data_IF_548039123123
#
_entry.id   IF_548039123123
#
_cell.length_a   1.000
_cell.length_b   1.000
_cell.length_c   1.000
_cell.angle_alpha   90.00
_cell.angle_beta   90.00
_cell.angle_gamma   90.00
#
_symmetry.space_group_name_H-M   'P 1'
#
loop_
_entity.id
_entity.type
_entity.pdbx_description
1 polymer ?
#
# COMPACT_ATOMS: atom_id res chain seq x y z
N UNK A 1 -13.20 -30.03 15.65
CA UNK A 1 -12.86 -28.70 16.57
C UNK A 1 -13.66 -27.51 16.19
N UNK A 2 -14.66 -27.01 16.39
CA UNK A 2 -15.37 -26.24 16.05
C UNK A 2 -15.21 -24.71 17.20
N UNK A 3 -14.54 -24.12 16.51
CA UNK A 3 -14.45 -22.55 17.21
C UNK A 3 -16.08 -21.79 16.95
N UNK A 4 -16.34 -21.81 18.11
CA UNK A 4 -17.70 -21.28 18.56
C UNK A 4 -16.74 -19.69 19.40
N UNK A 5 -17.05 -18.59 18.51
CA UNK A 5 -16.81 -17.19 18.99
C UNK A 5 -18.24 -16.64 19.44
N UNK A 6 -18.24 -16.39 20.58
CA UNK A 6 -19.30 -15.47 21.22
C UNK A 6 -19.03 -14.21 21.35
N UNK A 7 -19.78 -12.83 20.56
CA UNK A 7 -19.33 -11.61 20.29
C UNK A 7 -20.17 -10.90 20.53
N UNK A 8 -20.97 -10.72 22.31
CA UNK A 8 -21.53 -9.90 22.66
C UNK A 8 -21.26 -8.47 22.44
N UNK A 9 -22.34 -8.28 21.72
CA UNK A 9 -22.34 -6.47 21.12
C UNK A 9 -23.23 -6.01 21.91
N UNK A 10 -23.35 -4.83 23.00
CA UNK A 10 -23.81 -4.31 23.74
C UNK A 10 -24.10 -2.50 23.31
N UNK A 11 -24.64 -2.18 22.29
CA UNK A 11 -25.41 -0.85 21.70
C UNK A 11 -27.11 -0.94 21.14
N UNK A 12 -27.27 0.71 22.01
CA UNK A 12 -28.38 0.81 21.41
C UNK A 12 -29.23 1.61 20.40
N UNK A 13 -28.27 2.36 19.75
CA UNK A 13 -28.09 3.44 18.55
C UNK A 13 -27.37 3.82 17.78
N UNK A 14 -26.75 2.87 17.29
CA UNK A 14 -26.23 2.74 15.58
C UNK A 14 -25.97 1.22 15.30
N UNK A 15 -26.70 0.62 14.07
CA UNK A 15 -25.70 -0.23 13.51
C UNK A 15 -24.65 -0.50 12.92
N UNK A 16 -23.86 -1.31 13.69
CA UNK A 16 -23.06 -1.87 13.77
C UNK A 16 -22.24 -3.30 12.68
N UNK A 17 -21.90 -2.64 11.27
CA UNK A 17 -22.05 -3.75 10.61
C UNK A 17 -20.52 -4.42 10.55
N UNK A 18 -20.52 -5.52 11.43
CA UNK A 18 -19.28 -6.30 11.30
C UNK A 18 -18.74 -7.19 10.52
N UNK A 19 -18.74 -7.13 9.18
CA UNK A 19 -18.12 -7.70 8.35
C UNK A 19 -16.96 -8.60 8.37
N UNK A 20 -16.76 -9.50 9.06
CA UNK A 20 -15.98 -10.46 9.13
C UNK A 20 -15.51 -11.18 7.77
N UNK A 21 -14.90 -10.46 7.07
CA UNK A 21 -15.11 -11.31 5.32
C UNK A 21 -13.62 -12.22 5.11
N UNK A 22 -13.62 -13.20 5.76
CA UNK A 22 -12.82 -14.57 5.27
C UNK A 22 -14.24 -14.91 4.01
N UNK A 23 -13.49 -14.41 2.68
CA UNK A 23 -14.15 -14.82 1.55
C UNK A 23 -15.32 -15.50 1.27
N UNK A 24 -16.42 -14.47 0.51
CA UNK A 24 -16.99 -15.23 -0.39
C UNK A 24 -17.90 -13.96 -1.16
N UNK A 25 -17.68 -13.62 -2.29
CA UNK A 25 -17.71 -13.10 -3.26
C UNK A 25 -19.71 -12.42 -3.01
N UNK A 26 -19.57 -11.11 -3.31
CA UNK A 26 -20.58 -9.74 -3.10
C UNK A 26 -20.82 -8.81 -4.35
N UNK A 27 -21.76 -7.86 -4.08
CA UNK A 27 -20.60 -6.34 -4.79
C UNK A 27 -20.09 -5.59 -4.05
N UNK A 28 -19.51 -5.98 -2.97
CA UNK A 28 -18.59 -5.08 -1.87
C UNK A 28 -16.92 -5.47 -2.67
N UNK A 29 -17.16 -5.88 -3.76
CA UNK A 29 -15.45 -6.45 -3.88
C UNK A 29 -15.07 -5.05 -4.26
N UNK A 30 -14.86 -4.02 -4.47
CA UNK A 30 -14.31 -2.73 -4.64
C UNK A 30 -13.97 -2.15 -2.77
N UNK A 31 -14.24 -2.13 -2.23
CA UNK A 31 -13.97 -1.60 -0.74
C UNK A 31 -12.59 -2.50 -0.12
N UNK A 32 -12.67 -3.60 -0.18
CA UNK A 32 -11.93 -4.91 0.03
C UNK A 32 -10.44 -4.79 -0.91
N UNK A 33 -10.20 -4.30 -1.76
CA UNK A 33 -8.98 -3.78 -2.42
C UNK A 33 -8.57 -2.58 -2.44
N UNK A 34 -9.60 -2.09 -1.81
CA UNK A 34 -8.92 -0.09 -1.62
C UNK A 34 -8.28 -0.13 -0.17
N UNK A 35 -8.58 -1.08 0.70
CA UNK A 35 -8.15 -1.45 2.22
C UNK A 35 -6.98 -2.15 1.95
N UNK A 36 -6.87 -3.51 1.06
CA UNK A 36 -5.87 -4.10 0.61
C UNK A 36 -4.62 -3.20 0.44
N UNK A 37 -4.94 -2.31 -0.76
CA UNK A 37 -3.82 -1.63 -1.87
C UNK A 37 -3.23 0.07 -0.56
N UNK A 38 -4.30 0.56 0.08
CA UNK A 38 -3.26 0.77 1.03
C UNK A 38 -2.52 0.59 1.99
N UNK A 39 -2.71 -0.96 2.87
CA UNK A 39 -1.85 -1.81 3.92
C UNK A 39 -0.72 -2.04 3.25
N UNK A 40 -0.92 -2.71 1.76
CA UNK A 40 0.34 -2.98 1.64
C UNK A 40 1.09 -2.07 1.15
N UNK A 41 0.95 -0.70 0.38
CA UNK A 41 1.53 0.53 0.41
C UNK A 41 2.33 1.35 1.38
N UNK A 42 1.59 1.26 2.72
CA UNK A 42 2.28 1.95 3.69
C UNK A 42 3.20 0.92 4.21
N UNK A 43 2.77 -0.96 4.13
CA UNK A 43 4.09 -1.73 4.41
C UNK A 43 5.31 -2.18 3.48
N UNK A 44 4.93 -1.03 2.28
CA UNK A 44 5.53 -1.84 0.97
C UNK A 44 5.88 -2.79 0.53
N UNK A 45 4.20 -3.78 0.98
CA UNK A 45 4.71 -4.99 0.75
C UNK A 45 4.20 -5.60 -1.19
N UNK A 46 4.77 -5.33 -1.36
CA UNK A 46 5.15 -5.54 -3.46
C UNK A 46 6.44 -6.21 -3.80
N UNK A 47 6.59 -6.85 -4.68
CA UNK A 47 7.74 -7.45 -4.63
C UNK A 47 8.20 -6.82 -6.20
N UNK A 48 9.56 -6.22 -6.24
CA UNK A 48 10.10 -5.88 -7.65
C UNK A 48 10.69 -7.21 -8.22
N UNK A 49 10.39 -7.07 -9.30
CA UNK A 49 10.59 -8.39 -10.21
C UNK A 49 11.95 -8.10 -11.02
N UNK A 50 11.46 -6.64 -11.71
CA UNK A 50 13.24 -5.75 -12.27
C UNK A 50 13.07 -4.49 -11.69
N UNK A 51 14.15 -3.93 -11.64
CA UNK A 51 14.08 -2.32 -11.15
C UNK A 51 15.62 -2.06 -11.67
N UNK A 52 15.39 -0.66 -12.31
CA UNK A 52 16.64 0.03 -12.88
C UNK A 52 16.42 1.10 -11.68
N UNK A 53 18.01 1.26 -11.25
CA UNK A 53 18.13 1.92 -9.95
C UNK A 53 19.12 3.00 -10.44
N UNK A 54 19.71 4.01 -10.09
CA UNK A 54 20.58 4.91 -10.53
C UNK A 54 21.78 4.67 -9.58
N UNK A 55 22.70 5.66 -9.74
CA UNK A 55 24.17 5.61 -9.28
C UNK A 55 24.26 5.23 -7.93
N UNK A 56 23.34 6.12 -7.38
CA UNK A 56 23.39 5.88 -5.83
C UNK A 56 22.68 4.53 -5.33
N UNK A 57 21.76 4.03 -6.07
CA UNK A 57 21.46 2.59 -5.74
C UNK A 57 20.04 2.54 -5.56
N UNK A 58 19.56 3.63 -5.81
CA UNK A 58 18.19 4.04 -5.72
C UNK A 58 17.15 3.51 -6.48
N UNK A 59 15.90 2.85 -6.53
CA UNK A 59 15.34 2.32 -7.68
C UNK A 59 14.91 3.76 -8.37
N UNK A 60 14.61 4.08 -9.73
CA UNK A 60 14.08 4.70 -10.61
C UNK A 60 12.91 3.86 -10.77
N UNK A 61 12.95 2.91 -11.50
CA UNK A 61 11.47 2.53 -12.10
C UNK A 61 11.74 1.41 -11.47
N UNK A 62 10.67 0.05 -11.39
CA UNK A 62 10.88 -1.22 -11.10
C UNK A 62 9.15 -2.07 -11.68
N UNK A 63 9.18 -3.33 -12.31
CA UNK A 63 8.03 -3.79 -12.67
C UNK A 63 7.80 -4.69 -11.33
N UNK A 64 6.83 -4.58 -10.64
CA UNK A 64 6.04 -5.01 -9.45
C UNK A 64 4.87 -5.77 -9.34
N UNK A 65 4.48 -6.89 -8.68
CA UNK A 65 3.89 -7.94 -8.15
C UNK A 65 3.29 -7.45 -6.69
N UNK A 66 1.82 -6.99 -6.91
CA UNK A 66 1.18 -6.73 -5.20
C UNK A 66 0.79 -8.25 -4.80
N UNK A 67 0.58 -8.27 -3.42
CA UNK A 67 0.28 -9.21 -3.00
C UNK A 67 -0.93 -10.51 -3.65
N UNK A 68 -1.83 -10.05 -4.35
CA UNK A 68 -2.97 -10.83 -4.86
C UNK A 68 -2.03 -11.22 -6.35
N UNK A 69 -0.71 -11.03 -6.86
CA UNK A 69 -0.57 -10.87 -7.97
C UNK A 69 -0.75 -10.65 -8.98
N UNK A 70 -1.39 -9.32 -8.64
CA UNK A 70 -1.54 -8.10 -10.17
C UNK A 70 -0.85 -7.46 -10.11
N UNK A 71 0.26 -6.94 -11.96
CA UNK A 71 1.19 -6.15 -12.22
C UNK A 71 1.16 -5.35 -11.48
N UNK A 72 2.31 -3.90 -11.90
CA UNK A 72 2.34 -2.78 -11.49
C UNK A 72 3.17 -2.35 -11.59
N UNK A 73 3.46 -0.96 -11.95
CA UNK A 73 4.93 -0.83 -12.33
C UNK A 73 5.27 0.73 -11.12
N UNK A 74 6.33 0.32 -10.17
CA UNK A 74 7.14 1.70 -9.51
C UNK A 74 7.87 2.48 -9.90
N UNK A 75 7.60 3.84 -9.46
CA UNK A 75 8.70 4.80 -10.28
C UNK A 75 8.72 5.44 -9.37
N UNK A 76 10.19 6.45 -8.98
CA UNK A 76 10.69 7.05 -7.75
C UNK A 76 10.18 8.76 -8.56
N UNK A 77 9.40 9.23 -7.29
CA UNK A 77 9.15 10.89 -7.85
C UNK A 77 10.52 11.94 -7.39
N UNK A 78 10.68 10.90 -5.99
CA UNK A 78 12.03 12.10 -5.35
C UNK A 78 12.71 11.34 -4.44
N UNK A 79 13.86 10.84 -5.45
CA UNK A 79 15.24 10.67 -4.77
C UNK A 79 15.90 11.01 -3.60
N UNK A 80 16.45 10.61 -2.14
CA UNK A 80 16.88 11.67 -1.36
C UNK A 80 18.40 11.96 -1.78
N UNK A 81 18.05 13.50 -1.61
CA UNK A 81 19.97 13.91 -1.62
C UNK A 81 20.56 13.61 -0.65
N UNK A 82 20.17 14.03 0.73
CA UNK A 82 20.84 13.71 2.19
C UNK A 82 21.29 12.46 2.40
N UNK A 83 20.42 11.05 2.28
CA UNK A 83 20.24 9.94 1.92
C UNK A 83 20.69 9.30 0.85
N UNK A 84 21.65 9.38 0.60
CA UNK A 84 21.67 8.42 -1.53
C UNK A 84 21.55 6.37 -1.18
N UNK A 85 20.62 6.32 -2.23
CA UNK A 85 19.97 5.52 -2.21
C UNK A 85 18.79 5.01 -2.04
N UNK A 86 18.65 6.31 -0.72
CA UNK A 86 16.99 6.23 -0.33
C UNK A 86 15.38 6.84 -1.21
N UNK A 87 14.58 6.73 -1.53
CA UNK A 87 13.66 7.16 -2.00
C UNK A 87 12.67 8.33 -1.08
N UNK A 88 12.38 9.42 -1.11
CA UNK A 88 11.64 10.24 -0.42
C UNK A 88 10.19 10.14 -0.76
N UNK A 89 10.05 9.97 -1.87
CA UNK A 89 8.64 10.13 -2.86
C UNK A 89 8.75 9.25 -4.11
N UNK A 90 7.44 8.52 -4.13
CA UNK A 90 6.77 7.82 -5.03
C UNK A 90 5.68 6.93 -5.23
N UNK A 91 5.32 6.96 -6.58
CA UNK A 91 4.28 6.15 -7.37
C UNK A 91 4.32 4.51 -7.52
N UNK A 92 3.11 4.09 -7.59
CA UNK A 92 3.44 2.65 -8.04
C UNK A 92 1.47 2.61 -8.94
N UNK A 93 1.57 1.68 -9.86
CA UNK A 93 0.03 1.56 -10.54
C UNK A 93 -0.11 0.21 -9.98
N UNK A 94 -1.66 -0.22 -9.82
CA UNK A 94 -2.20 -1.33 -10.00
C UNK A 94 -2.69 -1.56 -11.00
N UNK A 95 -2.85 -2.43 -12.14
CA UNK A 95 -3.31 -3.17 -13.10
C UNK A 95 -4.24 -3.75 -13.04
N UNK A 96 -5.20 -3.37 -12.60
CA UNK A 96 -6.68 -3.43 -12.38
C UNK A 96 -7.55 -3.09 -13.27
N UNK A 97 -8.72 -3.28 -13.19
CA UNK A 97 -9.74 -3.05 -14.08
C UNK A 97 -11.16 -2.14 -12.92
N UNK A 98 -11.20 -0.77 -13.07
CA UNK A 98 -10.52 0.02 -13.63
C UNK A 98 -8.58 0.13 -13.04
N UNK A 99 -7.72 0.72 -13.49
CA UNK A 99 -6.11 0.82 -13.14
C UNK A 99 -6.30 1.63 -11.99
N UNK A 100 -5.54 1.45 -11.01
CA UNK A 100 -5.38 2.91 -9.70
C UNK A 100 -3.75 3.07 -9.74
N UNK A 101 -3.88 4.08 -9.11
CA UNK A 101 -2.35 5.23 -9.09
C UNK A 101 -2.57 5.27 -7.16
N UNK A 102 -1.44 4.79 -6.67
CA UNK A 102 -0.94 4.39 -5.27
C UNK A 102 0.13 5.54 -5.32
N UNK A 103 0.13 6.26 -4.59
CA UNK A 103 1.05 7.91 -4.27
C UNK A 103 1.57 7.91 -3.33
N UNK A 104 2.96 8.34 -2.47
CA UNK A 104 3.28 8.48 -1.34
C UNK A 104 4.07 10.10 -1.98
N UNK A 105 3.37 10.79 -1.68
CA UNK A 105 4.09 11.96 -1.35
C UNK A 105 5.45 11.61 -0.39
N UNK A 106 6.22 13.14 -0.58
CA UNK A 106 7.44 13.12 -0.23
C UNK A 106 7.29 13.14 1.60
N UNK A 107 8.22 11.87 2.39
CA UNK A 107 8.38 11.76 3.50
C UNK A 107 9.49 13.11 3.93
N UNK A 108 8.99 13.05 5.38
CA UNK A 108 10.68 13.90 6.15
C UNK A 108 11.39 13.00 7.02
N UNK A 109 12.71 13.08 6.58
CA UNK A 109 13.45 12.65 7.48
C UNK A 109 14.01 12.55 8.31
N UNK A 110 14.58 12.81 9.67
CA UNK A 110 15.53 13.25 11.12
C UNK A 110 16.88 13.21 10.16
N UNK A 111 17.75 14.02 10.87
CA UNK A 111 19.43 13.62 10.59
C UNK A 111 20.36 12.86 10.78
N UNK A 112 19.52 11.35 10.82
CA UNK A 112 19.83 10.03 10.84
C UNK A 112 19.62 9.06 10.10
N UNK A 113 18.53 9.85 9.29
CA UNK A 113 17.90 9.36 7.86
C UNK A 113 16.46 8.82 8.43
N UNK A 114 16.07 8.67 9.66
CA UNK A 114 14.78 7.88 9.91
C UNK A 114 13.44 8.77 9.46
N UNK A 115 12.52 8.14 9.20
CA UNK A 115 11.45 9.18 8.81
C UNK A 115 10.64 9.25 10.17
N UNK A 116 10.27 10.60 10.15
CA UNK A 116 9.79 11.39 11.36
C UNK A 116 7.66 11.87 11.06
N UNK A 117 7.83 12.33 9.74
CA UNK A 117 6.82 12.51 9.06
C UNK A 117 6.29 11.86 7.99
N UNK A 118 5.17 11.06 7.76
CA UNK A 118 4.96 10.50 6.29
C UNK A 118 3.83 10.59 6.02
N UNK A 119 3.48 11.49 4.75
CA UNK A 119 2.06 11.86 4.65
C UNK A 119 1.42 11.07 4.13
N UNK A 120 -0.29 11.07 4.36
CA UNK A 120 -1.03 9.89 4.11
C UNK A 120 -0.52 9.57 2.62
N UNK A 121 -1.11 8.09 2.13
CA UNK A 121 -0.73 7.66 0.64
C UNK A 121 -2.00 7.88 -0.33
N UNK A 122 -2.32 8.32 -0.79
CA UNK A 122 -3.46 8.45 -2.05
C UNK A 122 -3.80 7.82 -3.22
N UNK A 123 -4.82 7.08 -3.33
CA UNK A 123 -5.28 6.05 -4.18
C UNK A 123 -6.29 6.61 -5.29
N UNK A 124 -5.69 6.72 -6.75
CA UNK A 124 -6.86 7.14 -7.40
C UNK A 124 -7.34 6.56 -8.61
#
# INVERSE_FOLDING_TARGET
>A
MTITTEITVVSTAERITITTEGQLRGPAGRAGVQYNLSTWAYTQAFQAVTATRDANGAIVTAIIVWPDGVAGVFTTDVASTAFPGAIDAWHATYASTPSKTITQPAVTRDASGAVIAQPAITIS
#
